data_IF_625971295880
#
_entry.id   IF_625971295880
#
_cell.length_a   1.000
_cell.length_b   1.000
_cell.length_c   1.000
_cell.angle_alpha   90.00
_cell.angle_beta   90.00
_cell.angle_gamma   90.00
#
_symmetry.space_group_name_H-M   'P 1'
#
loop_
_entity.id
_entity.type
_entity.pdbx_description
1 polymer ?
#
# COMPACT_ATOMS: atom_id res chain seq x y z
N UNK A 1 -21.65 -28.82 -9.01
CA UNK A 1 -21.93 -26.44 -9.97
C UNK A 1 -22.66 -26.11 -9.46
N UNK A 2 -22.44 -24.52 -8.94
CA UNK A 2 -23.10 -24.16 -8.16
C UNK A 2 -24.00 -23.07 -9.19
N UNK A 3 -24.77 -22.92 -9.26
CA UNK A 3 -25.25 -22.16 -10.60
C UNK A 3 -24.92 -20.50 -10.17
N UNK A 4 -24.03 -19.71 -10.56
CA UNK A 4 -23.13 -19.06 -10.42
C UNK A 4 -24.18 -17.20 -11.08
N UNK A 5 -25.55 -17.55 -11.84
CA UNK A 5 -26.29 -16.49 -12.13
C UNK A 5 -27.25 -15.73 -11.60
N UNK A 6 -27.21 -16.24 -9.96
CA UNK A 6 -28.37 -14.92 -9.10
C UNK A 6 -26.69 -14.09 -8.14
N UNK A 7 -25.38 -14.51 -8.66
CA UNK A 7 -24.82 -13.95 -7.62
C UNK A 7 -24.50 -12.51 -7.49
N UNK A 8 -25.83 -12.37 -6.45
CA UNK A 8 -25.77 -10.52 -6.02
C UNK A 8 -24.12 -9.88 -5.75
N UNK A 9 -23.49 -9.81 -6.47
CA UNK A 9 -22.00 -9.25 -5.86
C UNK A 9 -21.77 -8.11 -5.16
N UNK A 10 -23.70 -7.28 -5.43
CA UNK A 10 -23.64 -6.02 -4.68
C UNK A 10 -23.56 -6.05 -3.16
N UNK A 11 -22.50 -5.75 -2.12
CA UNK A 11 -22.45 -5.41 -0.92
C UNK A 11 -21.74 -4.01 -0.75
N UNK A 12 -22.64 -3.21 -0.65
CA UNK A 12 -22.75 -1.79 -0.42
C UNK A 12 -21.66 -1.27 0.46
N UNK A 13 -21.64 -2.16 1.82
CA UNK A 13 -21.19 -1.80 2.91
C UNK A 13 -19.83 -2.59 2.62
N UNK A 14 -19.78 -3.90 2.49
CA UNK A 14 -18.47 -4.35 1.78
C UNK A 14 -17.62 -3.53 1.21
N UNK A 15 -18.06 -2.76 0.08
CA UNK A 15 -17.66 -1.51 -0.60
C UNK A 15 -16.56 -0.38 0.20
N UNK A 16 -17.49 0.04 0.53
CA UNK A 16 -17.27 1.30 1.79
C UNK A 16 -16.38 0.54 2.64
N UNK A 17 -16.27 -0.34 3.23
CA UNK A 17 -15.23 -1.27 3.52
C UNK A 17 -13.73 -1.35 3.20
N UNK A 18 -13.61 -2.02 1.75
CA UNK A 18 -12.76 -2.10 1.31
C UNK A 18 -11.85 -1.04 1.27
N UNK A 19 -12.98 0.15 0.49
CA UNK A 19 -12.18 1.63 0.11
C UNK A 19 -11.74 2.09 1.05
N UNK A 20 -12.45 2.17 2.32
CA UNK A 20 -11.38 2.75 3.75
C UNK A 20 -10.36 2.03 3.74
N UNK A 21 -10.20 0.68 4.00
CA UNK A 21 -9.31 0.03 4.27
C UNK A 21 -7.86 0.44 3.48
N UNK A 22 -8.30 0.34 2.14
CA UNK A 22 -7.31 0.59 0.99
C UNK A 22 -6.97 2.34 1.11
N UNK A 23 -7.83 3.38 1.39
CA UNK A 23 -7.12 4.77 1.70
C UNK A 23 -6.67 5.06 2.81
N UNK A 24 -6.78 4.14 4.16
CA UNK A 24 -6.08 4.26 5.60
C UNK A 24 -4.72 3.69 4.78
N UNK A 25 -4.63 2.46 4.15
CA UNK A 25 -3.17 1.73 4.04
C UNK A 25 -2.83 2.72 3.10
N UNK A 26 -3.03 3.55 2.00
CA UNK A 26 -2.22 4.57 1.74
C UNK A 26 -2.37 5.78 2.52
N UNK A 27 -2.76 6.43 3.28
CA UNK A 27 -2.77 7.60 3.84
C UNK A 27 -1.27 7.06 5.25
N UNK A 28 -1.19 5.97 5.75
CA UNK A 28 -0.36 4.75 6.50
C UNK A 28 1.14 5.22 5.75
N UNK A 29 0.75 5.38 4.48
CA UNK A 29 2.27 5.10 3.85
C UNK A 29 2.74 6.23 3.34
N UNK A 30 2.23 6.63 2.91
CA UNK A 30 2.19 8.65 3.16
C UNK A 30 2.41 9.40 4.36
N UNK A 31 1.81 8.83 5.55
CA UNK A 31 2.23 9.45 6.74
C UNK A 31 4.36 8.81 7.28
N UNK A 32 4.20 7.63 6.87
CA UNK A 32 5.86 7.12 6.91
C UNK A 32 6.70 7.73 5.95
N UNK A 33 6.31 8.05 4.81
CA UNK A 33 7.28 8.98 3.97
C UNK A 33 7.60 10.24 4.45
N UNK A 34 6.32 11.05 5.15
CA UNK A 34 6.57 12.42 5.43
C UNK A 34 7.32 12.24 7.04
N UNK A 35 7.11 11.27 7.80
CA UNK A 35 8.04 10.95 8.95
C UNK A 35 9.35 10.50 8.49
N UNK A 36 9.59 9.93 7.74
CA UNK A 36 10.98 9.65 7.25
C UNK A 36 11.58 10.90 6.14
N UNK A 37 10.72 11.63 5.50
CA UNK A 37 11.03 12.93 5.08
C UNK A 37 11.50 14.29 5.96
N UNK A 38 10.69 13.97 7.10
CA UNK A 38 11.25 15.09 8.48
C UNK A 38 12.40 14.39 9.01
N UNK A 39 12.63 13.03 9.44
CA UNK A 39 13.70 12.37 10.39
C UNK A 39 14.81 13.02 9.11
N UNK A 40 14.52 12.45 8.08
CA UNK A 40 16.00 12.43 6.99
C UNK A 40 16.28 14.22 6.75
N UNK A 41 15.57 15.25 6.60
CA UNK A 41 15.84 16.62 6.80
C UNK A 41 16.28 17.05 7.98
N UNK A 42 15.94 16.46 9.50
CA UNK A 42 17.14 16.93 10.90
C UNK A 42 18.07 16.84 10.71
N UNK A 43 18.53 15.59 9.51
CA UNK A 43 19.89 15.28 9.94
C UNK A 43 20.88 16.62 9.48
N UNK A 44 21.88 16.14 10.55
CA UNK A 44 23.08 17.20 10.83
C UNK A 44 24.40 17.07 9.30
N UNK A 45 24.25 16.26 8.87
CA UNK A 45 24.70 15.13 7.67
C UNK A 45 24.18 15.83 6.71
N UNK A 46 23.21 16.71 6.58
CA UNK A 46 22.72 17.32 5.36
C UNK A 46 22.30 18.55 5.36
N UNK A 47 23.03 19.50 6.62
CA UNK A 47 23.00 20.55 6.65
C UNK A 47 23.18 21.64 4.77
N UNK A 48 23.82 21.26 4.43
CA UNK A 48 23.90 22.08 3.03
C UNK A 48 23.53 21.43 1.96
N UNK A 49 23.21 20.19 2.07
CA UNK A 49 22.77 18.83 0.62
C UNK A 49 21.02 18.84 0.57
N UNK A 50 20.78 17.95 -0.51
CA UNK A 50 19.11 17.69 -0.32
C UNK A 50 18.74 17.22 0.21
N UNK A 51 17.30 16.86 0.32
CA UNK A 51 16.61 15.97 1.80
C UNK A 51 17.15 15.11 1.81
N UNK A 52 17.19 14.00 0.57
CA UNK A 52 17.63 12.52 0.53
C UNK A 52 19.82 12.45 0.17
N UNK A 53 20.61 13.22 1.37
CA UNK A 53 21.67 13.22 0.87
C UNK A 53 22.17 12.08 1.15
N UNK A 54 22.12 11.02 2.05
CA UNK A 54 22.92 9.62 2.24
C UNK A 54 21.65 8.26 1.51
N UNK A 55 22.89 7.37 1.85
CA UNK A 55 21.89 6.23 1.44
C UNK A 55 20.73 5.97 2.33
N UNK A 56 21.19 5.94 3.39
CA UNK A 56 20.43 5.85 4.60
C UNK A 56 18.78 6.12 4.57
N UNK A 57 18.84 7.86 4.08
CA UNK A 57 17.43 8.40 3.73
C UNK A 57 16.86 7.77 2.48
N UNK A 58 18.00 7.47 1.53
CA UNK A 58 17.16 7.06 0.37
C UNK A 58 16.15 5.76 0.58
N UNK A 59 17.08 4.70 1.39
CA UNK A 59 17.02 3.49 1.52
C UNK A 59 15.16 3.65 2.53
N UNK A 60 15.89 4.00 3.37
CA UNK A 60 14.34 3.98 4.71
C UNK A 60 13.32 4.58 3.78
N UNK A 61 13.27 6.14 2.51
CA UNK A 61 12.12 6.50 2.43
C UNK A 61 11.80 6.03 1.06
N UNK A 62 12.41 4.46 0.36
CA UNK A 62 11.83 3.96 -0.31
C UNK A 62 11.33 2.21 0.36
N UNK A 63 12.10 2.22 1.18
CA UNK A 63 11.33 1.06 1.40
C UNK A 63 10.33 0.97 3.04
N UNK A 64 10.13 2.26 3.58
CA UNK A 64 9.20 2.58 5.00
C UNK A 64 8.06 2.28 4.37
N UNK A 65 7.41 3.16 3.47
CA UNK A 65 6.13 3.58 2.56
C UNK A 65 5.75 2.29 1.76
N UNK A 66 7.05 1.28 1.40
CA UNK A 66 6.45 0.38 0.28
C UNK A 66 6.65 -0.95 1.55
N UNK A 67 7.29 -0.89 1.92
CA UNK A 67 6.46 -2.05 3.30
C UNK A 67 4.86 -1.81 3.79
N UNK A 68 4.72 -0.68 3.87
CA UNK A 68 3.22 -0.34 4.56
C UNK A 68 2.39 -0.60 3.44
N UNK A 69 2.63 -0.38 2.21
CA UNK A 69 1.88 -0.97 0.66
C UNK A 69 1.81 -2.63 0.90
N UNK A 70 2.85 -3.21 0.98
CA UNK A 70 3.22 -4.22 0.92
C UNK A 70 1.80 -5.29 1.71
N UNK A 71 2.53 -4.60 2.94
CA UNK A 71 1.52 -5.04 4.06
C UNK A 71 0.24 -5.23 4.47
N UNK A 72 -0.47 -3.66 3.64
CA UNK A 72 -2.03 -3.39 3.04
C UNK A 72 -2.46 -4.66 1.81
N UNK A 73 -1.61 -5.03 0.69
CA UNK A 73 -1.63 -5.72 -0.33
C UNK A 73 -1.93 -7.17 -0.03
N UNK A 74 -0.79 -7.76 1.16
CA UNK A 74 -1.19 -9.34 1.89
C UNK A 74 -2.38 -9.43 2.58
N UNK A 75 -2.89 -8.11 3.41
CA UNK A 75 -4.12 -7.70 4.11
C UNK A 75 -5.26 -8.14 3.47
N UNK A 76 -5.18 -7.41 2.24
CA UNK A 76 -6.33 -7.18 1.61
C UNK A 76 -6.37 -8.80 0.97
N UNK A 77 -5.52 -9.67 0.50
CA UNK A 77 -5.56 -10.94 -0.02
C UNK A 77 -5.91 -11.82 1.02
N UNK A 78 -5.72 -11.85 2.36
CA UNK A 78 -5.98 -12.57 3.63
C UNK A 78 -7.33 -12.25 3.27
N UNK A 79 -7.96 -11.07 3.74
CA UNK A 79 -9.37 -10.21 4.01
C UNK A 79 -9.98 -11.53 2.91
N UNK A 80 -9.78 -11.44 1.58
CA UNK A 80 -10.61 -12.08 0.21
C UNK A 80 -10.57 -13.07 0.74
N UNK A 81 -9.22 -13.94 1.05
CA UNK A 81 -9.57 -15.27 1.44
C UNK A 81 -10.65 -15.82 2.58
N UNK A 82 -10.31 -15.20 3.72
CA UNK A 82 -11.20 -15.29 4.95
C UNK A 82 -12.74 -15.24 4.26
N UNK A 83 -13.40 -14.01 3.65
CA UNK A 83 -14.36 -13.35 2.88
C UNK A 83 -14.70 -14.77 2.08
N UNK A 84 -14.32 -15.49 1.23
CA UNK A 84 -14.40 -16.32 0.61
C UNK A 84 -14.81 -17.99 1.22
N UNK A 85 -13.86 -17.91 2.31
CA UNK A 85 -14.02 -19.53 3.19
C UNK A 85 -15.54 -18.95 4.11
N UNK A 86 -16.06 -17.61 3.80
CA UNK A 86 -17.04 -17.12 4.98
C UNK A 86 -18.46 -17.03 4.55
N UNK A 87 -17.75 -17.98 2.67
CA UNK A 87 -19.58 -17.45 1.15
C UNK A 87 -19.70 -15.90 1.37
N UNK A 88 -19.03 -15.29 2.00
CA UNK A 88 -19.72 -13.79 1.60
C UNK A 88 -18.73 -12.53 0.44
N UNK A 89 -19.46 -11.99 -0.15
CA UNK A 89 -18.71 -11.15 -1.23
C UNK A 89 -17.30 -10.79 -0.78
N UNK A 90 -16.49 -11.71 -2.27
CA UNK A 90 -15.12 -11.51 -2.06
C UNK A 90 -14.26 -10.64 -3.12
N UNK A 91 -14.77 -10.64 -4.32
CA UNK A 91 -13.80 -9.64 -5.07
C UNK A 91 -14.02 -8.47 -4.82
N UNK A 92 -14.82 -7.60 -4.19
CA UNK A 92 -14.35 -6.15 -3.68
C UNK A 92 -12.77 -6.37 -3.26
N UNK A 93 -12.78 -7.11 -2.26
CA UNK A 93 -11.29 -7.62 -1.22
C UNK A 93 -10.08 -7.64 -2.07
N UNK A 94 -9.98 -8.64 -3.57
CA UNK A 94 -9.00 -8.76 -4.67
C UNK A 94 -9.11 -7.72 -5.04
N UNK A 95 -9.94 -6.63 -5.60
CA UNK A 95 -9.85 -5.40 -6.57
C UNK A 95 -9.25 -4.70 -5.54
N UNK A 96 -9.31 -4.34 -4.21
CA UNK A 96 -8.59 -3.07 -3.03
C UNK A 96 -6.71 -3.98 -3.36
N UNK A 97 -7.04 -5.17 -3.27
CA UNK A 97 -5.28 -6.23 -3.12
C UNK A 97 -4.77 -5.84 -4.29
N UNK A 98 -5.49 -6.12 -5.37
CA UNK A 98 -4.69 -5.47 -6.63
C UNK A 98 -4.58 -3.88 -7.13
N UNK A 99 -5.51 -3.39 -6.72
CA UNK A 99 -4.87 -1.76 -6.42
C UNK A 99 -3.63 -1.57 -5.36
N UNK A 100 -3.70 -1.83 -4.35
CA UNK A 100 -2.13 -1.64 -3.45
C UNK A 100 -1.22 -2.33 -3.83
N UNK A 101 -1.22 -3.48 -4.75
CA UNK A 101 -0.26 -4.43 -5.27
C UNK A 101 0.64 -3.28 -6.74
N UNK A 102 -0.35 -2.60 -7.56
CA UNK A 102 -0.07 -1.96 -8.02
C UNK A 102 0.60 -0.38 -7.65
N UNK A 103 -0.63 -0.13 -6.89
CA UNK A 103 0.66 1.14 -5.88
C UNK A 103 1.53 0.69 -5.69
N UNK A 104 2.04 -0.24 -4.99
CA UNK A 104 3.25 -0.56 -4.29
C UNK A 104 4.49 -0.74 -5.66
N UNK A 105 3.94 -1.60 -6.78
CA UNK A 105 5.06 -1.52 -8.06
C UNK A 105 5.06 -0.40 -8.85
N UNK A 106 4.17 0.70 -8.38
CA UNK A 106 4.30 1.83 -9.39
C UNK A 106 5.23 3.02 -8.10
N UNK A 107 5.21 2.51 -7.37
CA UNK A 107 5.98 3.06 -6.18
C UNK A 107 7.54 2.87 -5.62
N UNK A 108 7.80 1.54 -6.24
CA UNK A 108 8.78 1.12 -6.11
C UNK A 108 10.16 1.32 -7.15
N UNK A 109 8.98 0.91 -8.61
CA UNK A 109 9.47 1.58 -9.69
C UNK A 109 10.18 3.07 -9.79
N UNK A 110 9.26 4.16 -9.29
CA UNK A 110 9.79 5.57 -9.28
C UNK A 110 10.76 5.57 -8.28
N UNK A 111 10.79 5.02 -6.99
CA UNK A 111 11.87 5.16 -6.06
C UNK A 111 12.99 4.60 -6.19
N UNK A 112 12.57 3.22 -6.93
CA UNK A 112 14.16 2.91 -6.89
C UNK A 112 15.02 3.18 -7.99
N UNK A 113 14.55 4.35 -8.70
CA UNK A 113 15.19 4.62 -10.31
C UNK A 113 16.84 6.05 -9.57
N UNK A 114 16.14 6.06 -8.00
CA UNK A 114 16.88 7.20 -7.26
C UNK A 114 18.31 6.13 -6.47
N UNK A 115 18.26 4.97 -7.34
CA UNK A 115 19.79 3.68 -6.75
C UNK A 115 19.98 3.73 -8.46
N UNK A 116 19.70 3.82 -9.45
CA UNK A 116 19.99 3.60 -10.49
C UNK A 116 20.58 4.57 -10.93
N UNK A 117 21.43 5.73 -10.54
CA UNK A 117 22.28 6.83 -10.92
C UNK A 117 23.64 6.69 -10.01
#
# INVERSE_FOLDING_TARGET
MVDDVEKRWSDPEGFRKAVRFGLGVVALAALVAVIIGIWAASRDACETGPMLCDTASRVAMVVGPAVVLAAGWIGAFVITYLRWRQGRVWPIWQGTGWFLFFLLLAYLTIGGSVFAR
#
